data_IF_796157376772
#
_entry.id   IF_796157376772
#
_cell.length_a   1.000
_cell.length_b   1.000
_cell.length_c   1.000
_cell.angle_alpha   90.00
_cell.angle_beta   90.00
_cell.angle_gamma   90.00
#
_symmetry.space_group_name_H-M   'P 1'
#
loop_
_entity.id
_entity.type
_entity.pdbx_description
1 polymer ?
#
# COMPACT_ATOMS: atom_id res chain seq x y z
N UNK A 1 -2.81 -17.60 22.41
CA UNK A 1 -1.64 -17.50 21.92
C UNK A 1 -1.42 -17.09 20.71
N UNK A 2 0.12 -16.51 20.37
CA UNK A 2 0.24 -15.83 19.19
C UNK A 2 1.20 -16.90 17.99
N UNK A 3 0.22 -17.69 17.41
CA UNK A 3 0.82 -18.98 16.47
C UNK A 3 1.69 -18.03 15.41
N UNK A 4 1.68 -16.66 15.56
CA UNK A 4 2.56 -15.80 13.90
C UNK A 4 4.14 -16.01 15.17
N UNK A 5 3.48 -15.25 16.38
CA UNK A 5 5.16 -14.82 16.87
C UNK A 5 5.95 -15.93 16.99
N UNK A 6 5.49 -17.15 17.66
CA UNK A 6 6.53 -18.33 17.76
C UNK A 6 6.94 -18.92 16.62
N UNK A 7 6.18 -18.39 15.31
CA UNK A 7 7.38 -19.36 14.25
C UNK A 7 8.09 -18.65 13.90
N UNK A 8 9.49 -19.89 13.70
CA UNK A 8 10.65 -19.14 13.66
C UNK A 8 11.04 -18.47 12.35
N UNK A 9 12.20 -18.13 12.07
CA UNK A 9 12.26 -17.12 10.68
C UNK A 9 13.78 -17.56 9.97
N UNK A 10 13.62 -18.34 9.22
CA UNK A 10 14.43 -18.89 8.53
C UNK A 10 15.36 -17.86 7.52
N UNK A 11 16.93 -17.97 7.97
CA UNK A 11 17.34 -16.96 6.75
C UNK A 11 17.95 -17.63 5.80
N UNK A 12 17.45 -17.08 4.69
CA UNK A 12 17.99 -17.81 3.50
C UNK A 12 19.39 -17.35 2.98
N UNK A 13 20.09 -18.21 1.92
CA UNK A 13 21.46 -17.96 1.76
C UNK A 13 21.59 -16.58 1.33
N UNK A 14 22.81 -16.28 1.72
CA UNK A 14 22.83 -14.95 0.76
C UNK A 14 22.67 -13.18 1.83
N UNK A 15 21.58 -14.00 3.28
CA UNK A 15 21.35 -12.91 3.96
C UNK A 15 21.97 -12.97 5.16
N UNK A 16 22.46 -12.43 5.98
CA UNK A 16 23.31 -12.15 7.24
C UNK A 16 22.41 -11.27 8.45
N UNK A 17 22.44 -11.68 9.71
CA UNK A 17 21.53 -10.77 10.19
C UNK A 17 22.57 -10.93 11.43
N UNK A 18 22.70 -9.28 12.51
CA UNK A 18 23.31 -9.57 13.71
C UNK A 18 22.26 -8.41 14.28
N UNK A 19 22.30 -8.43 15.75
CA UNK A 19 21.68 -8.33 16.55
C UNK A 19 22.56 -7.35 18.00
N UNK A 20 22.23 -6.02 18.03
CA UNK A 20 23.42 -4.78 18.49
C UNK A 20 22.18 -3.85 19.47
N UNK A 21 22.43 -4.23 20.42
CA UNK A 21 21.73 -2.73 21.55
C UNK A 21 20.12 -3.01 21.07
N UNK A 22 19.88 -3.75 20.98
CA UNK A 22 17.95 -3.88 20.29
C UNK A 22 17.59 -3.11 19.58
N UNK A 23 19.09 -3.52 18.05
CA UNK A 23 18.48 -3.03 17.01
C UNK A 23 18.87 -4.48 16.16
N UNK A 24 18.27 -4.94 15.19
CA UNK A 24 18.82 -6.08 14.17
C UNK A 24 18.66 -5.86 13.04
N UNK A 25 19.87 -5.77 12.61
CA UNK A 25 20.52 -5.53 11.07
C UNK A 25 20.59 -6.63 10.08
N UNK A 26 19.72 -6.33 9.15
CA UNK A 26 19.48 -7.81 8.30
C UNK A 26 20.14 -7.43 6.99
N UNK A 27 20.84 -7.77 6.35
CA UNK A 27 21.82 -7.68 5.01
C UNK A 27 21.85 -8.60 4.31
N UNK A 28 21.62 -8.38 2.88
CA UNK A 28 21.03 -8.98 1.86
C UNK A 28 21.46 -8.57 0.44
N UNK A 29 21.29 -9.40 -0.47
CA UNK A 29 21.90 -9.04 -2.02
C UNK A 29 21.31 -7.65 -2.11
N UNK A 30 20.11 -7.04 -2.23
CA UNK A 30 19.33 -5.50 -2.39
C UNK A 30 19.48 -4.44 -1.18
N UNK A 31 20.48 -4.52 -0.56
CA UNK A 31 20.77 -3.69 0.59
C UNK A 31 20.75 -4.45 1.98
N UNK A 32 20.50 -3.12 3.04
CA UNK A 32 20.37 -3.37 4.32
C UNK A 32 19.43 -2.98 5.18
N UNK A 33 18.83 -3.45 6.38
CA UNK A 33 17.62 -3.16 6.66
C UNK A 33 18.02 -2.83 8.02
N UNK A 34 17.77 -2.07 9.34
CA UNK A 34 17.41 -1.61 10.53
C UNK A 34 16.42 -1.52 10.74
N UNK A 35 16.34 -2.27 11.79
CA UNK A 35 15.22 -2.38 12.72
C UNK A 35 15.22 -2.25 14.41
N UNK A 36 14.96 -1.45 15.44
CA UNK A 36 14.95 -1.06 16.70
C UNK A 36 13.56 -1.54 17.06
N UNK A 37 13.74 -2.70 17.95
CA UNK A 37 12.83 -4.02 18.37
C UNK A 37 12.32 -3.12 19.81
N UNK A 38 11.32 -3.69 20.33
CA UNK A 38 11.12 -3.05 21.30
C UNK A 38 11.81 -3.77 22.97
N UNK A 39 12.58 -3.26 23.92
CA UNK A 39 13.26 -4.29 24.99
C UNK A 39 12.84 -4.96 25.54
N UNK A 40 11.54 -5.10 25.45
CA UNK A 40 10.81 -6.29 26.12
C UNK A 40 10.80 -7.74 25.56
N UNK A 41 11.23 -7.26 23.92
CA UNK A 41 11.04 -8.56 23.31
C UNK A 41 12.79 -8.94 22.96
N UNK A 42 13.19 -10.10 22.87
CA UNK A 42 14.07 -10.79 23.23
C UNK A 42 14.36 -11.65 21.88
N UNK A 43 15.09 -11.10 20.75
CA UNK A 43 15.52 -11.63 19.31
C UNK A 43 17.03 -12.50 19.52
N UNK A 44 16.41 -13.86 19.33
CA UNK A 44 18.02 -14.58 19.01
C UNK A 44 17.95 -14.95 18.08
N UNK A 45 19.49 -15.37 17.39
CA UNK A 45 20.11 -15.91 16.54
C UNK A 45 20.64 -17.28 16.73
N UNK A 46 19.58 -17.96 16.23
CA UNK A 46 20.31 -19.39 16.11
C UNK A 46 20.71 -20.21 15.01
N UNK A 47 22.08 -19.99 14.34
CA UNK A 47 22.57 -20.10 12.82
C UNK A 47 21.40 -19.68 12.02
N UNK A 48 20.73 -20.54 11.35
CA UNK A 48 20.18 -20.24 10.07
C UNK A 48 18.47 -19.38 10.14
N UNK A 49 18.31 -19.40 11.73
CA UNK A 49 16.96 -18.97 12.34
C UNK A 49 17.03 -17.69 13.39
N UNK A 50 15.55 -17.30 13.00
CA UNK A 50 15.79 -16.35 13.37
C UNK A 50 13.95 -16.61 14.70
N UNK A 51 14.86 -16.88 16.48
CA UNK A 51 13.48 -16.60 16.47
C UNK A 51 13.34 -15.22 18.20
N UNK A 52 12.06 -15.17 17.96
CA UNK A 52 11.69 -13.88 18.61
C UNK A 52 10.89 -14.71 20.22
N UNK A 53 11.61 -14.01 21.30
CA UNK A 53 10.41 -14.43 22.60
C UNK A 53 10.58 -13.23 23.45
N UNK A 54 9.28 -13.30 24.43
CA UNK A 54 8.49 -12.56 25.22
C UNK A 54 8.71 -13.17 26.55
N UNK A 55 8.63 -11.99 27.63
CA UNK A 55 8.73 -12.39 28.71
C UNK A 55 7.88 -13.28 29.45
N UNK A 56 6.21 -12.96 29.08
CA UNK A 56 5.34 -13.07 29.89
C UNK A 56 4.38 -13.14 29.01
N UNK A 57 3.06 -13.64 29.02
CA UNK A 57 1.70 -13.41 28.43
C UNK A 57 0.74 -12.68 28.80
N UNK A 58 1.05 -11.65 28.87
CA UNK A 58 0.65 -9.87 28.69
C UNK A 58 -0.09 -9.52 27.69
N UNK A 59 -0.60 -8.74 27.43
CA UNK A 59 -1.76 -8.71 26.21
C UNK A 59 -0.86 -7.76 25.83
N UNK A 60 0.06 -6.68 26.27
CA UNK A 60 0.89 -5.98 24.88
C UNK A 60 1.91 -7.07 24.84
N UNK A 61 2.58 -7.67 25.42
CA UNK A 61 3.53 -8.63 24.79
C UNK A 61 3.31 -9.54 23.75
N UNK A 62 1.52 -9.81 24.07
CA UNK A 62 1.63 -10.63 22.47
C UNK A 62 1.31 -9.97 21.80
N UNK A 63 0.89 -9.06 21.63
CA UNK A 63 0.67 -8.04 20.35
C UNK A 63 2.32 -8.09 19.48
N UNK A 64 3.14 -7.09 20.33
CA UNK A 64 4.84 -6.95 20.37
C UNK A 64 5.53 -8.49 19.73
N UNK A 65 4.89 -9.43 20.42
CA UNK A 65 5.58 -10.87 20.26
C UNK A 65 5.47 -10.63 18.69
N UNK A 66 4.15 -10.97 17.89
CA UNK A 66 3.72 -11.31 16.71
C UNK A 66 3.92 -10.25 15.67
N UNK A 67 4.37 -8.84 16.16
CA UNK A 67 4.68 -7.79 15.47
C UNK A 67 5.79 -7.75 15.12
N UNK A 68 6.92 -8.18 16.43
CA UNK A 68 8.11 -7.39 16.31
C UNK A 68 8.91 -9.01 15.46
N UNK A 69 8.10 -9.84 15.23
CA UNK A 69 8.37 -11.26 14.09
C UNK A 69 8.43 -10.83 13.20
N UNK A 70 6.94 -10.37 12.29
CA UNK A 70 6.42 -9.65 11.16
C UNK A 70 7.44 -9.20 10.41
N UNK A 71 7.62 -8.18 11.82
CA UNK A 71 8.32 -7.14 10.74
C UNK A 71 10.11 -7.56 10.51
N UNK A 72 10.78 -8.58 11.50
CA UNK A 72 11.90 -9.19 11.19
C UNK A 72 11.77 -9.78 9.85
N UNK A 73 10.52 -10.92 9.64
CA UNK A 73 10.37 -11.20 8.39
C UNK A 73 10.17 -10.52 6.95
N UNK A 74 9.68 -9.82 7.47
CA UNK A 74 9.39 -8.90 5.98
C UNK A 74 10.43 -8.32 5.49
N UNK A 75 11.76 -7.83 6.46
CA UNK A 75 13.41 -7.31 6.77
C UNK A 75 13.86 -8.26 5.32
N UNK A 76 13.75 -9.59 5.85
CA UNK A 76 14.79 -10.77 5.46
C UNK A 76 13.94 -10.85 4.24
N UNK A 77 12.30 -11.12 3.65
CA UNK A 77 12.25 -11.22 2.39
C UNK A 77 12.75 -9.72 1.49
N UNK A 78 12.96 -8.65 2.23
CA UNK A 78 12.80 -7.43 1.55
C UNK A 78 14.09 -7.59 1.05
N UNK A 79 15.31 -7.85 1.44
CA UNK A 79 16.89 -7.72 1.32
C UNK A 79 16.76 -8.92 0.37
N UNK A 80 15.85 -9.61 0.47
CA UNK A 80 16.24 -10.67 -0.54
C UNK A 80 15.36 -10.87 -1.69
N UNK A 81 14.26 -10.75 -1.87
CA UNK A 81 13.15 -10.72 -3.04
C UNK A 81 12.70 -8.70 -3.82
N UNK A 82 12.94 -8.32 -2.14
CA UNK A 82 11.89 -6.83 -2.50
C UNK A 82 11.03 -7.12 -2.16
N UNK A 83 9.98 -5.77 -2.37
CA UNK A 83 8.13 -5.36 -2.36
C UNK A 83 8.10 -5.00 -3.59
N UNK A 84 7.00 -5.09 -4.32
CA UNK A 84 6.33 -4.17 -5.14
C UNK A 84 5.31 -4.14 -4.98
N UNK A 85 4.68 -2.77 -5.22
CA UNK A 85 3.41 -2.88 -5.41
C UNK A 85 2.36 -1.80 -6.88
N UNK A 86 1.40 -2.19 -7.46
CA UNK A 86 1.38 -2.14 -8.55
C UNK A 86 0.14 -1.00 -8.35
N UNK A 87 -0.04 -0.74 -9.13
CA UNK A 87 -0.98 0.30 -8.98
C UNK A 87 -1.58 0.57 -10.79
N UNK A 88 -2.75 0.69 -10.85
CA UNK A 88 -3.94 0.88 -12.13
C UNK A 88 -4.43 2.56 -11.93
N UNK A 89 -4.18 3.51 -12.93
CA UNK A 89 -4.52 4.39 -13.24
C UNK A 89 -5.59 4.14 -14.06
N UNK A 90 -6.78 4.68 -13.83
CA UNK A 90 -8.32 4.34 -14.81
C UNK A 90 -8.65 6.08 -15.11
N UNK A 91 -9.30 6.08 -16.15
CA UNK A 91 -9.73 7.82 -16.77
C UNK A 91 -9.73 7.78 -17.94
N UNK A 92 -10.64 8.73 -18.95
CA UNK A 92 -10.27 9.14 -20.04
C UNK A 92 -9.57 10.31 -19.83
N UNK A 93 -8.22 10.76 -20.54
CA UNK A 93 -7.29 11.32 -20.79
C UNK A 93 -5.96 11.49 -19.38
N UNK A 94 -6.25 10.64 -18.78
CA UNK A 94 -5.48 10.27 -17.40
C UNK A 94 -4.23 9.32 -17.93
N UNK A 95 -3.38 10.05 -17.65
CA UNK A 95 -1.55 8.67 -18.38
C UNK A 95 -0.48 9.31 -17.17
N UNK A 96 0.48 8.29 -17.20
CA UNK A 96 1.89 8.32 -16.34
C UNK A 96 2.93 8.61 -17.68
N UNK A 97 3.94 9.09 -17.22
CA UNK A 97 5.25 8.96 -17.87
C UNK A 97 6.03 8.96 -17.12
N UNK A 98 7.13 8.18 -17.01
CA UNK A 98 8.50 8.47 -16.25
C UNK A 98 8.98 9.55 -17.06
N UNK A 99 9.94 10.40 -16.58
CA UNK A 99 10.67 11.36 -16.48
C UNK A 99 12.26 11.56 -16.16
N UNK A 100 13.17 10.32 -16.57
CA UNK A 100 14.08 10.24 -15.66
C UNK A 100 13.88 9.84 -14.20
N UNK A 101 14.21 11.08 -13.01
CA UNK A 101 13.92 9.92 -11.70
C UNK A 101 12.08 10.54 -11.18
N UNK A 102 11.44 11.41 -12.16
CA UNK A 102 10.19 11.61 -11.97
C UNK A 102 8.65 10.87 -12.43
N UNK A 103 8.02 10.83 -12.05
CA UNK A 103 6.89 10.51 -12.49
C UNK A 103 5.66 11.26 -12.52
N UNK A 104 5.48 11.43 -13.71
CA UNK A 104 4.62 12.73 -14.15
C UNK A 104 3.28 12.10 -14.53
N UNK A 105 2.48 12.57 -13.71
CA UNK A 105 0.90 12.06 -13.70
C UNK A 105 -0.22 13.31 -14.36
N UNK A 106 -1.13 12.94 -15.55
CA UNK A 106 -2.15 13.94 -16.20
C UNK A 106 -3.57 13.17 -15.31
N UNK A 107 -3.99 13.55 -14.19
CA UNK A 107 -5.20 12.79 -13.26
C UNK A 107 -6.11 13.52 -13.69
N UNK A 108 -6.66 14.86 -14.81
CA UNK A 108 -7.17 15.80 -14.65
C UNK A 108 -7.79 16.89 -14.07
N UNK A 109 -6.34 16.91 -13.99
CA UNK A 109 -6.32 18.54 -12.93
C UNK A 109 -5.45 19.47 -14.00
N UNK A 110 -5.99 20.59 -13.94
CA UNK A 110 -5.38 21.61 -14.56
C UNK A 110 -3.70 21.93 -14.67
N UNK A 111 -3.17 21.14 -13.64
CA UNK A 111 -1.53 20.74 -13.43
C UNK A 111 -1.31 19.46 -13.43
N UNK A 112 -0.10 19.12 -13.83
CA UNK A 112 0.47 18.08 -13.87
C UNK A 112 0.62 17.45 -12.23
N UNK A 113 0.95 16.33 -11.56
CA UNK A 113 1.12 15.37 -10.09
C UNK A 113 2.58 14.95 -10.72
N UNK A 114 3.40 15.62 -10.30
CA UNK A 114 4.66 14.96 -9.99
C UNK A 114 5.06 14.44 -8.62
N UNK A 115 5.47 13.01 -9.22
CA UNK A 115 6.08 12.41 -8.16
C UNK A 115 7.56 11.62 -8.14
N UNK A 116 8.50 11.91 -7.37
CA UNK A 116 9.76 11.64 -7.32
C UNK A 116 10.61 10.45 -6.81
N UNK A 117 10.78 9.58 -7.53
CA UNK A 117 11.96 8.68 -7.21
C UNK A 117 12.42 8.71 -5.67
N UNK A 118 12.76 8.00 -4.45
CA UNK A 118 13.06 8.34 -3.39
C UNK A 118 14.80 7.06 -3.15
N UNK A 119 15.60 7.80 -2.71
CA UNK A 119 16.67 6.20 -2.50
C UNK A 119 16.35 4.56 -2.33
N UNK A 120 15.16 4.49 -1.65
CA UNK A 120 14.90 3.37 -0.77
C UNK A 120 13.61 2.98 -2.32
N UNK A 121 13.02 3.94 -2.67
CA UNK A 121 12.07 3.47 -3.62
C UNK A 121 11.89 4.35 -5.14
N UNK A 122 11.78 3.08 -6.29
CA UNK A 122 11.85 3.21 -7.15
C UNK A 122 10.53 2.95 -8.08
N UNK A 123 10.46 3.76 -8.77
CA UNK A 123 8.53 4.26 -9.85
C UNK A 123 8.80 3.40 -11.33
N UNK A 124 8.47 2.66 -11.52
CA UNK A 124 8.63 2.10 -12.95
C UNK A 124 7.57 2.18 -13.71
N UNK A 125 7.76 2.66 -14.86
CA UNK A 125 6.14 2.77 -15.63
C UNK A 125 5.96 2.21 -16.86
N UNK A 126 5.54 0.83 -16.68
CA UNK A 126 5.57 0.21 -18.16
C UNK A 126 4.69 0.40 -19.09
N UNK A 127 3.22 0.92 -18.49
CA UNK A 127 2.09 1.44 -19.36
C UNK A 127 1.53 2.56 -19.13
N UNK A 128 1.11 3.58 -19.97
CA UNK A 128 0.49 4.88 -19.15
C UNK A 128 -0.45 5.01 -18.41
N UNK A 129 -1.07 3.85 -18.38
CA UNK A 129 -1.84 3.46 -17.37
C UNK A 129 -1.54 2.34 -16.31
N UNK A 130 -0.33 2.19 -15.81
CA UNK A 130 0.40 1.26 -14.87
C UNK A 130 1.54 1.87 -14.23
N UNK A 131 1.10 2.05 -12.77
CA UNK A 131 2.53 2.42 -12.15
C UNK A 131 3.53 1.27 -11.06
N UNK A 132 4.46 0.65 -11.14
CA UNK A 132 4.75 -0.13 -10.24
C UNK A 132 5.58 0.76 -9.18
N UNK A 133 5.68 0.17 -8.01
CA UNK A 133 6.63 0.90 -7.00
C UNK A 133 6.90 -0.37 -6.13
N UNK A 134 8.77 -0.24 -6.18
CA UNK A 134 9.30 -1.40 -5.97
C UNK A 134 9.99 -0.53 -5.04
N UNK A 135 10.95 -1.50 -4.11
CA UNK A 135 11.34 -1.22 -3.06
C UNK A 135 12.01 -1.86 -1.71
N UNK A 136 13.09 -1.88 -1.35
CA UNK A 136 13.72 -2.73 -0.39
C UNK A 136 12.46 -3.15 1.11
N UNK A 137 12.19 -1.97 1.50
CA UNK A 137 11.16 -1.91 2.78
C UNK A 137 9.64 -1.61 2.53
N UNK A 138 9.19 -3.34 3.57
CA UNK A 138 7.22 -2.78 3.18
C UNK A 138 6.22 -1.61 3.43
N UNK A 139 6.84 -1.23 4.57
CA UNK A 139 6.39 0.01 5.10
C UNK A 139 6.43 1.22 4.11
N UNK A 140 8.13 1.30 3.77
CA UNK A 140 7.82 2.21 2.66
C UNK A 140 7.21 2.57 1.23
N UNK A 141 7.23 1.03 0.78
CA UNK A 141 6.80 1.18 -0.32
C UNK A 141 5.29 1.17 -0.37
N UNK A 142 4.78 0.32 0.76
CA UNK A 142 3.03 0.38 1.40
C UNK A 142 2.97 1.64 1.16
N UNK A 143 3.36 2.93 2.22
CA UNK A 143 3.07 4.11 2.27
C UNK A 143 2.96 5.11 1.57
N UNK A 144 4.22 4.63 0.39
CA UNK A 144 4.44 5.51 -0.91
C UNK A 144 3.25 5.40 -2.09
N UNK A 145 3.01 3.97 -2.05
CA UNK A 145 1.73 3.52 -2.84
C UNK A 145 0.65 4.39 -2.41
N UNK A 146 0.12 3.88 -0.88
CA UNK A 146 -0.69 4.96 -0.57
C UNK A 146 -0.95 6.54 -0.55
N UNK A 147 0.20 6.96 -0.74
CA UNK A 147 0.15 8.13 -0.83
C UNK A 147 -0.01 8.77 -2.58
N UNK A 148 0.40 7.88 -3.24
CA UNK A 148 0.08 8.10 -5.12
C UNK A 148 -0.97 7.73 -5.33
N UNK A 149 -1.36 6.82 -4.58
CA UNK A 149 -3.13 6.54 -4.47
C UNK A 149 -3.62 7.62 -4.37
N UNK A 150 -3.33 8.39 -3.28
CA UNK A 150 -4.34 9.55 -2.27
C UNK A 150 -4.46 10.65 -3.41
N UNK A 151 -3.49 10.61 -4.33
CA UNK A 151 -3.25 12.00 -5.34
C UNK A 151 -4.59 12.09 -6.41
N UNK A 152 -5.21 10.93 -6.63
CA UNK A 152 -6.89 11.08 -7.14
C UNK A 152 -7.14 9.44 -6.79
N UNK A 153 -7.84 9.39 -6.20
CA UNK A 153 -8.74 8.39 -5.14
C UNK A 153 -9.84 7.69 -6.28
N UNK A 154 -9.83 6.30 -6.41
CA UNK A 154 -10.92 5.88 -7.41
C UNK A 154 -12.31 6.16 -6.87
N UNK A 155 -13.17 6.62 -7.98
CA UNK A 155 -14.46 7.23 -7.45
C UNK A 155 -15.56 5.90 -7.57
N UNK A 156 -16.49 6.06 -7.26
CA UNK A 156 -17.64 4.80 -7.13
C UNK A 156 -18.24 4.85 -8.19
N UNK A 157 -18.89 5.52 -8.63
CA UNK A 157 -19.40 5.86 -10.13
C UNK A 157 -18.91 4.98 -11.42
N UNK A 158 -17.79 5.33 -12.00
CA UNK A 158 -17.02 5.22 -13.25
C UNK A 158 -15.71 4.33 -12.94
N UNK A 159 -15.46 4.42 -11.60
CA UNK A 159 -13.87 4.15 -11.41
C UNK A 159 -12.65 4.77 -11.71
N UNK A 160 -13.31 5.99 -11.72
CA UNK A 160 -11.77 7.05 -12.82
C UNK A 160 -10.97 6.96 -11.52
N UNK A 161 -9.90 6.94 -11.33
CA UNK A 161 -8.92 7.82 -10.19
C UNK A 161 -7.66 6.24 -10.43
N UNK A 162 -6.73 6.40 -9.17
CA UNK A 162 -5.53 5.16 -8.80
C UNK A 162 -6.27 4.23 -8.12
N UNK A 163 -6.09 3.03 -8.74
CA UNK A 163 -6.01 2.07 -7.47
C UNK A 163 -5.10 1.25 -7.41
N UNK A 164 -4.76 0.43 -6.51
CA UNK A 164 -4.39 -1.10 -6.29
C UNK A 164 -4.73 -2.28 -7.59
N UNK A 165 -3.67 -2.64 -7.80
CA UNK A 165 -4.41 -3.83 -8.87
C UNK A 165 -5.35 -4.90 -8.61
N UNK A 166 -5.09 -5.07 -7.61
CA UNK A 166 -6.08 -6.12 -6.62
C UNK A 166 -6.79 -5.33 -5.98
N UNK A 167 -7.52 -4.10 -6.44
CA UNK A 167 -8.42 -3.41 -5.77
C UNK A 167 -10.05 -3.51 -6.57
N UNK A 168 -10.51 -3.99 -5.85
CA UNK A 168 -12.09 -4.34 -6.42
C UNK A 168 -12.99 -2.92 -6.14
N UNK A 169 -13.36 -1.80 -6.97
CA UNK A 169 -13.83 -0.75 -6.67
C UNK A 169 -15.63 -1.36 -6.73
N UNK A 170 -16.14 -0.95 -5.59
CA UNK A 170 -17.66 -1.32 -5.23
C UNK A 170 -18.38 0.13 -6.12
N UNK A 171 -18.76 -0.14 -7.04
CA UNK A 171 -19.27 0.56 -7.96
C UNK A 171 -20.70 1.03 -7.16
N UNK A 172 -21.45 2.54 -7.32
CA UNK A 172 -22.59 2.59 -7.54
C UNK A 172 -23.56 2.87 -8.50
N UNK A 173 -24.75 2.99 -8.42
CA UNK A 173 -25.79 3.50 -9.42
C UNK A 173 -24.90 4.51 -9.43
N UNK A 174 -25.10 5.71 -10.30
CA UNK A 174 -25.30 7.20 -10.54
C UNK A 174 -26.95 7.26 -10.56
N UNK A 175 -27.41 8.21 -10.64
CA UNK A 175 -28.83 8.93 -10.49
C UNK A 175 -29.15 8.56 -11.77
N UNK A 176 -29.77 8.02 -12.25
CA UNK A 176 -31.13 7.49 -13.30
C UNK A 176 -31.53 8.79 -13.34
N UNK A 177 -31.76 9.46 -14.67
CA UNK A 177 -32.41 10.27 -14.95
C UNK A 177 -33.71 10.07 -14.77
N UNK A 178 -34.34 9.45 -13.47
CA UNK A 178 -35.79 10.18 -13.10
C UNK A 178 -36.21 11.36 -13.82
N UNK A 179 -37.02 11.07 -14.86
CA UNK A 179 -37.59 12.30 -15.48
C UNK A 179 -38.66 11.94 -14.41
N UNK A 180 -38.52 13.21 -13.39
CA UNK A 180 -39.59 13.45 -12.29
C UNK A 180 -40.57 13.63 -13.01
N UNK A 181 -41.93 12.50 -13.07
CA UNK A 181 -42.94 12.82 -13.38
C UNK A 181 -43.80 14.58 -12.52
N UNK A 182 -43.26 15.24 -12.16
CA UNK A 182 -43.55 16.54 -11.77
C UNK A 182 -44.10 17.36 -12.64
N UNK A 183 -43.96 16.75 -13.55
CA UNK A 183 -45.04 17.83 -15.19
C UNK A 183 -46.35 16.77 -15.44
N UNK A 184 -46.84 16.01 -14.50
CA UNK A 184 -48.17 15.49 -14.58
C UNK A 184 -48.90 16.90 -15.00
N UNK A 185 -49.21 17.62 -15.80
CA UNK A 185 -49.81 18.85 -15.70
C UNK A 185 -50.95 19.25 -15.16
N UNK A 186 -50.98 19.53 -13.74
CA UNK A 186 -52.55 19.89 -12.65
C UNK A 186 -53.65 20.02 -14.18
N UNK A 187 -54.52 19.16 -13.93
CA UNK A 187 -55.64 19.26 -14.89
C UNK A 187 -56.17 20.50 -14.76
N UNK A 188 -56.27 21.59 -15.60
CA UNK A 188 -56.87 23.09 -15.68
C UNK A 188 -58.62 23.11 -15.57
N UNK A 189 -58.93 23.18 -13.82
CA UNK A 189 -60.28 23.46 -13.45
C UNK A 189 -60.93 23.90 -14.11
N UNK A 190 -61.73 23.77 -15.65
CA UNK A 190 -62.37 24.67 -16.27
C UNK A 190 -63.67 25.03 -15.05
N UNK A 191 -63.52 26.32 -14.95
CA UNK A 191 -64.57 26.98 -14.26
C UNK A 191 -65.53 27.67 -15.23
N UNK A 192 -66.94 26.85 -14.75
CA UNK A 192 -67.73 26.51 -15.66
C UNK A 192 -68.24 28.21 -15.56
N UNK A 193 -68.68 28.51 -16.91
CA UNK A 193 -69.14 29.69 -17.30
C UNK A 193 -70.62 29.80 -17.34
N UNK A 194 -70.82 30.71 -16.28
CA UNK A 194 -72.32 30.86 -16.09
C UNK A 194 -72.97 32.29 -16.93
#
# INVERSE_FOLDING_TARGET
MSRIGRKPINIPAGVTASVDNGVITVKGPKGTLDFKFNPAMTVEIKGDVIEVTRPNDAKENRSLHGLTRTLIHNMVIGVTEGYSKTLEVNGVGYRVQKQGNKCVMNLGYSHQVIVEDTEDIKIEVPDPNKIIISGIDKQKVGQFAAEVREKRPPEPYKGKGIKYADEVIRRKEGKAGKLSLIHISEPTRRTPIS
#
